data_IF_847314758341
#
_entry.id   IF_847314758341
#
_cell.length_a   1.000
_cell.length_b   1.000
_cell.length_c   1.000
_cell.angle_alpha   90.00
_cell.angle_beta   90.00
_cell.angle_gamma   90.00
#
_symmetry.space_group_name_H-M   'P 1'
#
loop_
_entity.id
_entity.type
_entity.pdbx_description
1 polymer ?
#
# COMPACT_ATOMS: atom_id res chain seq x y z
N UNK A 1 -2.70 1.05 17.16
CA UNK A 1 -2.23 0.25 16.43
C UNK A 1 -1.31 1.12 15.86
N UNK A 2 0.23 0.83 15.50
CA UNK A 2 0.79 2.11 14.47
C UNK A 2 0.42 2.59 13.17
N UNK A 3 -0.56 1.76 12.79
CA UNK A 3 -1.62 2.19 11.30
C UNK A 3 -1.98 3.28 11.60
N UNK A 4 -2.49 3.27 12.89
CA UNK A 4 -4.06 4.48 13.24
C UNK A 4 -3.39 5.92 12.74
N UNK A 5 -2.62 6.24 12.65
CA UNK A 5 -1.83 7.90 12.69
C UNK A 5 -2.16 8.02 11.13
N UNK A 6 -1.64 6.82 9.95
CA UNK A 6 -1.57 7.11 8.63
C UNK A 6 -2.78 6.74 7.72
N UNK A 7 -3.64 6.99 8.26
CA UNK A 7 -5.57 6.39 8.05
C UNK A 7 -6.29 7.26 8.59
N UNK A 8 -7.31 7.85 8.35
CA UNK A 8 -8.67 7.76 9.41
C UNK A 8 -9.69 7.13 9.05
N UNK A 9 -11.14 6.71 9.52
CA UNK A 9 -11.96 6.38 9.60
C UNK A 9 -13.29 7.55 9.57
N UNK A 10 -14.18 7.58 8.16
CA UNK A 10 -15.16 8.58 8.53
C UNK A 10 -16.14 7.85 8.04
N UNK A 11 -17.54 7.84 8.72
CA UNK A 11 -18.10 7.28 8.39
C UNK A 11 -18.65 5.76 7.53
N UNK A 12 -17.92 5.13 8.11
CA UNK A 12 -17.34 3.19 8.21
C UNK A 12 -16.07 3.30 7.00
N UNK A 13 -15.78 4.50 5.89
CA UNK A 13 -15.07 4.41 5.45
C UNK A 13 -13.06 4.28 5.68
N UNK A 14 -12.66 3.67 5.25
CA UNK A 14 -11.05 4.26 5.39
C UNK A 14 -10.79 5.32 4.62
N UNK A 15 -10.16 6.44 4.85
CA UNK A 15 -9.57 7.53 4.29
C UNK A 15 -8.05 7.72 4.21
N UNK A 16 -7.37 8.15 3.19
CA UNK A 16 -6.14 7.92 3.61
C UNK A 16 -5.70 9.44 2.78
N UNK A 17 -5.02 10.84 3.93
CA UNK A 17 -4.67 11.43 2.97
C UNK A 17 -3.22 11.65 2.12
N UNK A 18 -3.09 12.67 1.84
CA UNK A 18 -1.74 12.88 0.81
C UNK A 18 -0.52 12.56 1.66
N UNK A 19 -0.45 13.31 3.00
CA UNK A 19 0.60 13.47 4.14
C UNK A 19 0.65 12.17 4.57
N UNK A 20 -0.52 11.52 5.45
CA UNK A 20 -0.40 10.41 6.08
C UNK A 20 0.11 9.21 5.01
N UNK A 21 -0.20 9.04 3.87
CA UNK A 21 0.33 8.49 2.83
C UNK A 21 2.19 8.86 2.56
N UNK A 22 2.19 9.88 2.82
CA UNK A 22 3.99 10.13 2.26
C UNK A 22 4.77 9.95 3.79
N UNK A 23 3.78 9.91 4.92
CA UNK A 23 4.67 10.22 5.69
C UNK A 23 5.05 8.55 6.01
N UNK A 24 3.62 7.53 5.82
CA UNK A 24 3.63 5.95 5.73
C UNK A 24 4.91 5.63 4.55
N UNK A 25 4.98 6.02 3.52
CA UNK A 25 6.01 5.85 2.16
C UNK A 25 7.56 6.34 3.39
N UNK A 26 7.65 7.10 3.61
CA UNK A 26 9.05 7.84 4.57
C UNK A 26 9.62 6.95 5.75
N UNK A 27 8.27 7.26 6.54
CA UNK A 27 8.79 6.64 7.52
C UNK A 27 8.96 5.13 7.97
N UNK A 28 7.80 4.37 7.69
CA UNK A 28 7.61 3.48 7.79
C UNK A 28 8.51 2.04 6.67
N UNK A 29 7.99 2.22 5.26
CA UNK A 29 9.02 1.65 4.12
C UNK A 29 10.19 2.34 3.70
N UNK A 30 10.44 3.25 4.21
CA UNK A 30 11.85 3.84 3.53
C UNK A 30 11.57 3.76 1.99
N UNK A 31 10.41 4.34 1.68
CA UNK A 31 10.31 4.29 0.20
C UNK A 31 10.05 5.75 -0.40
N UNK A 32 11.17 6.29 -0.70
CA UNK A 32 11.27 7.67 -1.24
C UNK A 32 10.87 7.61 -2.68
N UNK A 33 10.10 7.23 -3.34
CA UNK A 33 9.37 7.53 -4.96
C UNK A 33 8.88 8.79 -4.59
N UNK A 34 9.26 9.95 -5.46
CA UNK A 34 8.53 11.24 -5.33
C UNK A 34 6.54 10.77 -5.75
N UNK A 35 6.03 10.23 -6.23
CA UNK A 35 4.79 10.02 -6.97
C UNK A 35 4.13 9.29 -5.39
N UNK A 36 4.85 9.24 -3.97
CA UNK A 36 4.36 9.54 -2.73
C UNK A 36 4.09 10.50 -2.08
N UNK A 37 4.98 11.85 -2.34
CA UNK A 37 5.20 13.12 -2.65
C UNK A 37 3.74 13.96 -2.00
N UNK A 38 3.18 14.37 -1.02
CA UNK A 38 1.79 15.11 -0.99
C UNK A 38 1.58 16.09 -2.09
N UNK A 39 2.90 16.73 -3.06
CA UNK A 39 2.46 17.49 -3.92
C UNK A 39 3.39 16.75 -5.54
N UNK A 40 2.88 16.15 -5.41
CA UNK A 40 2.89 15.07 -6.39
C UNK A 40 2.33 15.49 -7.60
N UNK A 41 2.80 15.51 -9.00
CA UNK A 41 1.51 15.86 -9.74
C UNK A 41 0.71 14.12 -10.07
N UNK A 42 0.94 13.42 -10.33
CA UNK A 42 0.32 12.13 -10.06
C UNK A 42 0.04 11.69 -8.77
N UNK A 43 0.22 11.66 -7.75
CA UNK A 43 0.17 11.31 -6.51
C UNK A 43 -0.62 10.15 -6.25
N UNK A 44 0.09 8.97 -5.64
CA UNK A 44 -0.41 8.00 -5.30
C UNK A 44 0.02 7.34 -4.03
N UNK A 45 -1.54 6.61 -2.93
CA UNK A 45 -0.88 6.24 -2.04
C UNK A 45 -0.62 4.89 -2.05
N UNK A 46 0.78 4.59 -1.38
CA UNK A 46 1.50 3.84 -1.47
C UNK A 46 0.97 1.88 -1.27
N UNK A 47 0.91 1.07 -2.16
CA UNK A 47 0.39 -0.30 -1.86
C UNK A 47 0.91 -0.99 -0.83
N UNK A 48 2.03 -0.37 -0.48
CA UNK A 48 2.15 -1.26 0.94
C UNK A 48 1.04 -0.53 2.14
N UNK A 49 0.69 0.26 2.26
CA UNK A 49 -0.24 0.84 3.13
C UNK A 49 -1.46 0.45 3.09
N UNK A 50 -1.62 0.22 2.03
CA UNK A 50 -3.50 -0.49 1.81
C UNK A 50 -3.05 -2.35 2.11
N UNK A 51 -2.21 -2.43 1.77
CA UNK A 51 -1.44 -4.20 2.46
C UNK A 51 -1.80 -4.03 3.75
N UNK A 52 -0.67 -3.13 4.29
CA UNK A 52 -0.38 -3.02 6.15
C UNK A 52 -2.10 -2.71 6.82
N UNK A 53 -3.18 -1.99 6.07
CA UNK A 53 -4.23 -2.15 6.25
C UNK A 53 -5.11 -3.05 6.48
N UNK A 54 -4.94 -4.13 5.09
CA UNK A 54 -5.60 -5.43 4.75
C UNK A 54 -5.65 -6.32 6.09
N UNK A 55 -4.15 -6.59 6.71
CA UNK A 55 -3.47 -7.47 6.94
C UNK A 55 -4.16 -6.95 8.70
N UNK A 56 -4.28 -5.51 9.14
CA UNK A 56 -4.31 -5.24 10.63
C UNK A 56 -5.75 -5.98 10.65
N UNK A 57 -6.81 -5.16 9.40
CA UNK A 57 -8.34 -5.52 10.26
C UNK A 57 -8.95 -7.40 9.53
N UNK A 58 -7.83 -7.68 9.02
CA UNK A 58 -8.59 -9.20 8.24
C UNK A 58 -8.03 -10.17 8.13
N UNK A 59 -6.46 -9.81 9.29
CA UNK A 59 -5.78 -11.27 9.65
C UNK A 59 -4.68 -11.45 8.67
N UNK A 60 -3.71 -12.27 8.64
CA UNK A 60 -2.84 -12.85 8.03
C UNK A 60 -3.31 -14.43 7.88
N UNK A 61 -3.11 -14.86 6.77
CA UNK A 61 -3.45 -16.23 6.24
C UNK A 61 -2.59 -16.87 5.69
N UNK A 62 -2.42 -18.57 5.68
CA UNK A 62 -1.22 -18.75 5.46
C UNK A 62 -0.58 -18.69 3.51
N UNK A 63 -1.59 -18.11 2.96
CA UNK A 63 -1.14 -18.16 1.79
C UNK A 63 -2.22 -16.58 1.52
N UNK A 64 -1.72 -15.73 1.08
CA UNK A 64 -2.72 -14.34 0.23
C UNK A 64 -1.94 -13.75 -0.62
N UNK A 65 -2.73 -13.55 -1.74
CA UNK A 65 -2.06 -13.06 -2.82
C UNK A 65 -3.22 -11.65 -3.60
N UNK A 66 -2.27 -10.34 -3.58
CA UNK A 66 -2.42 -8.89 -2.96
C UNK A 66 -2.55 -8.55 -5.13
N UNK A 67 -3.28 -8.21 -5.57
CA UNK A 67 -3.05 -8.15 -6.83
C UNK A 67 -4.07 -6.17 -7.22
N UNK A 68 -2.69 -5.44 -7.73
CA UNK A 68 -3.37 -4.05 -7.35
C UNK A 68 -3.71 -3.76 -8.85
N UNK A 69 -4.78 -3.27 -9.27
CA UNK A 69 -5.91 -3.11 -10.34
C UNK A 69 -5.60 -1.58 -10.79
N UNK A 70 -5.80 -0.77 -9.85
CA UNK A 70 -5.93 1.23 -9.67
C UNK A 70 -5.16 1.77 -8.86
N UNK A 71 -4.29 2.91 -9.20
CA UNK A 71 -3.67 4.00 -8.23
C UNK A 71 -4.98 4.15 -7.66
N UNK A 72 -4.50 4.66 -6.23
CA UNK A 72 -5.57 5.27 -4.91
C UNK A 72 -4.65 6.53 -4.92
N UNK A 73 -5.70 7.59 -5.68
CA UNK A 73 -5.50 9.13 -5.20
C UNK A 73 -5.63 8.95 -3.64
N UNK A 74 -5.04 10.46 -2.93
CA UNK A 74 -5.63 11.32 -1.40
C UNK A 74 -6.91 11.25 -1.29
N UNK A 75 -7.63 10.88 0.19
CA UNK A 75 -9.04 11.23 0.34
C UNK A 75 -10.13 10.57 -0.22
N UNK A 76 -9.72 9.58 -0.94
CA UNK A 76 -11.04 8.42 -1.55
C UNK A 76 -11.68 7.80 -0.32
N UNK A 77 -12.76 7.58 -0.10
CA UNK A 77 -13.47 6.57 1.00
C UNK A 77 -13.32 5.64 0.66
N UNK A 78 -12.71 4.80 1.12
CA UNK A 78 -12.22 3.15 0.80
C UNK A 78 -13.32 2.18 1.20
N UNK A 79 -14.25 1.34 1.10
CA UNK A 79 -14.96 0.07 1.63
C UNK A 79 -14.19 -1.15 1.48
N UNK A 80 -14.56 -2.20 2.14
CA UNK A 80 -13.96 -3.60 2.03
C UNK A 80 -14.42 -4.72 1.80
N UNK A 81 -14.78 -4.98 0.83
CA UNK A 81 -16.16 -6.31 0.63
C UNK A 81 -15.15 -7.50 1.23
N UNK A 82 -16.06 -8.32 1.79
CA UNK A 82 -15.24 -9.66 2.63
C UNK A 82 -16.02 -10.72 2.16
N UNK A 83 -15.15 -12.12 1.64
CA UNK A 83 -15.76 -13.09 1.60
C UNK A 83 -15.06 -13.96 2.54
N UNK A 84 -15.54 -15.17 2.08
CA UNK A 84 -14.69 -16.59 2.81
C UNK A 84 -13.02 -16.10 1.85
N UNK A 85 -12.49 -16.23 0.58
CA UNK A 85 -11.70 -16.44 0.37
C UNK A 85 -11.08 -14.79 -0.26
N UNK A 86 -11.99 -14.08 0.17
CA UNK A 86 -11.48 -12.69 -0.94
C UNK A 86 -11.73 -11.61 -0.19
N UNK A 87 -10.94 -10.22 -0.54
CA UNK A 87 -11.04 -8.91 -0.21
C UNK A 87 -10.85 -7.91 -1.39
N UNK A 88 -12.03 -7.22 -1.34
CA UNK A 88 -12.00 -6.49 -2.23
C UNK A 88 -11.68 -4.92 -1.53
N UNK A 89 -10.66 -4.54 -2.26
CA UNK A 89 -10.67 -2.39 -1.43
C UNK A 89 -10.95 -1.65 -2.82
N UNK A 90 -12.49 -1.30 -2.32
CA UNK A 90 -13.06 -0.29 -3.50
C UNK A 90 -13.47 1.12 -3.22
N UNK A 91 -14.09 1.69 -4.06
CA UNK A 91 -14.80 3.48 -3.73
C UNK A 91 -16.35 2.66 -3.70
N UNK A 92 -16.97 3.89 -3.35
CA UNK A 92 -18.23 3.74 -3.68
C UNK A 92 -18.55 3.65 -4.70
N UNK A 93 -18.30 3.98 -6.04
CA UNK A 93 -18.26 3.96 -7.24
C UNK A 93 -18.44 2.60 -8.02
N UNK A 94 -17.44 1.43 -7.24
CA UNK A 94 -17.24 0.34 -7.34
C UNK A 94 -16.02 -0.02 -8.36
N UNK A 95 -15.10 1.05 -8.13
CA UNK A 95 -14.04 0.98 -8.88
C UNK A 95 -12.81 -0.04 -7.23
N UNK A 96 -12.38 -0.86 -7.94
CA UNK A 96 -11.56 -2.19 -7.25
C UNK A 96 -9.69 -1.20 -7.44
N UNK A 97 -9.48 -0.97 -6.36
CA UNK A 97 -8.08 -0.72 -6.10
C UNK A 97 -7.51 -2.26 -5.96
N UNK A 98 -7.59 -2.74 -4.85
CA UNK A 98 -7.10 -3.83 -4.84
C UNK A 98 -7.79 -5.32 -4.50
N UNK A 99 -7.74 -6.48 -5.41
CA UNK A 99 -7.75 -7.94 -4.73
C UNK A 99 -7.18 -8.50 -4.10
N UNK A 100 -7.71 -9.25 -2.71
CA UNK A 100 -7.29 -9.71 -1.92
C UNK A 100 -7.28 -11.17 -2.59
N UNK A 101 -7.06 -12.06 -2.79
CA UNK A 101 -6.82 -13.39 -2.59
C UNK A 101 -6.54 -14.62 -1.41
N UNK A 102 -6.99 -15.38 -0.53
CA UNK A 102 -6.53 -16.03 0.82
C UNK A 102 -7.60 -17.29 0.73
N UNK A 103 -6.14 -18.29 1.54
CA UNK A 103 -6.70 -19.53 1.71
C UNK A 103 -5.66 -19.83 3.39
N UNK A 104 -6.17 -20.85 3.35
CA UNK A 104 -5.48 -21.65 4.47
C UNK A 104 -5.93 -20.73 5.91
N UNK A 105 -5.12 -21.54 6.88
CA UNK A 105 -5.62 -20.83 8.47
C UNK A 105 -5.28 -18.84 8.59
N UNK A 106 -6.17 -18.34 9.13
CA UNK A 106 -5.60 -16.71 9.79
C UNK A 106 -4.88 -16.49 10.89
N UNK A 107 -4.54 -15.64 11.25
CA UNK A 107 -4.07 -15.60 12.62
C UNK A 107 -4.45 -13.91 12.46
N UNK A 108 -5.06 -13.30 13.93
CA UNK A 108 -5.44 -11.85 14.33
C UNK A 108 -4.14 -11.84 15.57
N UNK A 109 -3.52 -12.64 15.44
CA UNK A 109 -1.99 -12.19 16.46
C UNK A 109 -1.44 -10.90 16.15
N UNK A 110 -2.27 -9.59 16.52
CA UNK A 110 -1.53 -8.32 16.44
C UNK A 110 -0.01 -7.92 16.48
N UNK A 111 0.33 -8.40 17.50
CA UNK A 111 2.26 -8.28 17.37
C UNK A 111 2.87 -8.95 15.95
N UNK A 112 2.26 -10.68 15.94
CA UNK A 112 2.60 -11.24 15.14
C UNK A 112 2.76 -10.10 13.41
N UNK A 113 1.57 -9.84 13.43
CA UNK A 113 1.11 -9.33 12.39
C UNK A 113 1.77 -7.52 11.95
N UNK A 114 2.05 -6.93 12.84
CA UNK A 114 3.04 -5.70 13.01
C UNK A 114 3.73 -6.00 12.90
N UNK A 115 4.71 -7.16 13.17
CA UNK A 115 5.91 -7.59 13.09
C UNK A 115 6.45 -7.46 11.55
N UNK A 116 5.40 -8.31 10.95
CA UNK A 116 5.88 -9.27 9.30
C UNK A 116 5.42 -8.10 8.44
N UNK A 117 4.49 -7.29 9.30
CA UNK A 117 3.91 -6.01 8.05
C UNK A 117 4.84 -5.18 8.15
N UNK A 118 5.50 -4.56 9.10
CA UNK A 118 6.97 -4.11 9.11
C UNK A 118 8.04 -4.65 8.20
N UNK A 119 8.07 -5.25 8.55
CA UNK A 119 9.30 -5.96 7.89
C UNK A 119 9.66 -6.21 6.54
N UNK A 120 8.41 -6.88 5.59
CA UNK A 120 7.88 -6.62 4.69
C UNK A 120 7.82 -5.08 3.46
N UNK A 121 7.11 -4.84 4.71
CA UNK A 121 6.89 -3.20 4.49
C UNK A 121 8.22 -2.63 3.50
N UNK A 122 9.57 -2.75 4.86
CA UNK A 122 10.71 -2.17 4.72
C UNK A 122 11.77 -2.82 3.51
N UNK A 123 11.37 -3.89 3.80
CA UNK A 123 11.96 -4.65 2.66
C UNK A 123 11.62 -4.45 1.29
N UNK A 124 10.23 -3.70 0.92
CA UNK A 124 9.19 -3.46 -0.10
C UNK A 124 9.57 -2.42 -0.74
N UNK A 125 9.71 -1.31 -0.10
CA UNK A 125 10.15 0.28 0.18
C UNK A 125 11.54 0.69 -0.56
N UNK A 126 12.57 -0.20 0.16
CA UNK A 126 13.64 -0.12 -0.21
C UNK A 126 14.45 -0.38 -1.81
N UNK A 127 13.24 -0.93 -2.68
CA UNK A 127 13.38 -1.28 -4.03
C UNK A 127 13.70 0.12 -4.88
N UNK A 128 13.14 0.67 -4.50
CA UNK A 128 13.58 1.79 -5.29
C UNK A 128 14.80 2.64 -5.07
N UNK A 129 15.44 3.27 -3.64
CA UNK A 129 16.99 3.44 -3.26
C UNK A 129 17.69 2.53 -3.55
N UNK A 130 17.41 1.37 -3.20
CA UNK A 130 18.43 0.43 -3.64
C UNK A 130 18.58 -0.50 -5.01
N UNK A 131 17.41 -0.82 -5.58
CA UNK A 131 17.58 -1.58 -7.03
C UNK A 131 17.11 -0.92 -8.39
N UNK A 132 16.11 -0.02 -8.02
CA UNK A 132 15.75 1.03 -9.26
C UNK A 132 16.31 2.06 -9.94
N UNK A 133 16.62 3.06 -8.88
CA UNK A 133 17.59 4.02 -8.90
C UNK A 133 19.13 3.98 -9.67
N UNK A 134 19.38 3.09 -8.19
CA UNK A 134 20.97 2.43 -9.28
C UNK A 134 20.91 2.15 -10.33
N UNK A 135 20.07 1.07 -10.96
CA UNK A 135 19.89 0.87 -11.89
C UNK A 135 19.57 1.69 -13.19
N UNK A 136 18.94 2.60 -13.09
CA UNK A 136 18.42 3.43 -13.84
C UNK A 136 19.99 4.65 -14.01
N UNK A 137 20.80 5.29 -12.65
CA UNK A 137 21.85 5.85 -12.99
C UNK A 137 22.90 5.00 -13.73
N UNK A 138 23.14 3.93 -13.81
CA UNK A 138 24.08 3.41 -14.69
C UNK A 138 23.76 3.36 -16.07
N UNK A 139 22.38 3.02 -16.22
CA UNK A 139 22.20 3.13 -17.64
C UNK A 139 21.67 4.66 -18.18
N UNK A 140 22.13 5.27 -17.54
CA UNK A 140 22.10 6.53 -17.94
C UNK A 140 20.30 7.40 -17.85
N UNK A 141 19.48 6.50 -17.14
CA UNK A 141 18.43 7.31 -17.49
C UNK A 141 18.16 8.08 -16.28
N UNK A 142 16.72 9.31 -16.18
CA UNK A 142 16.40 9.94 -15.37
C UNK A 142 15.28 9.62 -14.62
N UNK A 143 14.98 9.59 -13.36
CA UNK A 143 13.54 9.53 -13.23
C UNK A 143 12.57 10.77 -13.24
N UNK A 144 12.01 10.39 -13.80
CA UNK A 144 10.88 11.87 -14.05
C UNK A 144 9.80 11.80 -13.21
N UNK A 145 9.65 12.20 -12.29
CA UNK A 145 8.60 12.61 -10.80
C UNK A 145 7.10 12.65 -11.52
N UNK A 146 7.16 13.43 -12.64
CA UNK A 146 5.49 14.16 -13.50
C UNK A 146 5.36 12.57 -14.20
N UNK A 147 6.02 12.03 -13.96
CA UNK A 147 5.56 10.79 -15.08
C UNK A 147 6.20 9.56 -14.25
N UNK A 148 5.99 9.07 -12.94
CA UNK A 148 6.21 8.11 -12.37
C UNK A 148 5.98 6.64 -12.90
N UNK A 149 7.09 5.48 -12.60
CA UNK A 149 6.83 4.54 -13.14
C UNK A 149 5.65 3.81 -11.80
N UNK A 150 4.97 3.17 -12.56
CA UNK A 150 4.20 2.07 -11.46
C UNK A 150 4.85 0.84 -11.40
N UNK A 151 5.50 0.07 -9.80
CA UNK A 151 6.64 -0.70 -9.71
C UNK A 151 5.68 -1.75 -9.62
N UNK A 152 4.57 -2.21 -8.67
CA UNK A 152 4.09 -3.35 -8.66
C UNK A 152 2.39 -3.73 -9.26
N UNK A 153 2.71 -4.97 -9.94
CA UNK A 153 1.25 -5.20 -10.29
C UNK A 153 0.75 -5.95 -9.19
N UNK A 154 1.29 -7.34 -8.95
CA UNK A 154 1.10 -8.06 -7.83
C UNK A 154 2.09 -8.48 -6.44
N UNK A 155 1.68 -8.76 -5.60
CA UNK A 155 2.61 -9.15 -4.32
C UNK A 155 2.08 -10.29 -3.75
#
# INVERSE_FOLDING_TARGET
MFLDRFHSVQDGHVVISALQASQFAKEIAGDFNPIHDPDARRFCVPGDLLFAIVLARFGLSENMTFRFRSLLGENVPLKFVETENTIDVCDDAGKVYIEVARSGATTRDEELIETITRAYVAASGKNFPHTLKPLMESNGVMFNPDRPMVMYESM
#
